data_IF_150697039620
#
_entry.id   IF_150697039620
#
_cell.length_a   1.000
_cell.length_b   1.000
_cell.length_c   1.000
_cell.angle_alpha   90.00
_cell.angle_beta   90.00
_cell.angle_gamma   90.00
#
_symmetry.space_group_name_H-M   'P 1'
#
loop_
_entity.id
_entity.type
_entity.pdbx_description
1 polymer ?
#
# COMPACT_ATOMS: atom_id res chain seq x y z
N UNK A 1 4.32 -9.12 -4.23
CA UNK A 1 3.29 -9.88 -4.03
C UNK A 1 1.62 -9.03 -5.48
N UNK A 2 2.17 -10.33 -6.06
CA UNK A 2 0.96 -9.87 -7.26
C UNK A 2 -0.60 -10.45 -6.56
N UNK A 3 -1.35 -9.67 -5.79
CA UNK A 3 -2.31 -10.39 -5.09
C UNK A 3 -3.77 -10.42 -6.49
N UNK A 4 -4.74 -11.19 -6.11
CA UNK A 4 -5.55 -11.39 -7.92
C UNK A 4 -6.68 -10.18 -7.12
N UNK A 5 -7.31 -9.99 -8.28
CA UNK A 5 -8.78 -9.93 -8.23
C UNK A 5 -9.46 -9.82 -8.80
N UNK A 6 -10.83 -9.60 -8.76
CA UNK A 6 -11.93 -10.28 -9.21
C UNK A 6 -11.86 -9.65 -10.93
N UNK A 7 -11.14 -8.51 -11.02
CA UNK A 7 -11.67 -7.74 -11.84
C UNK A 7 -9.97 -8.28 -12.97
N UNK A 8 -9.54 -8.84 -12.86
CA UNK A 8 -8.59 -9.99 -13.84
C UNK A 8 -8.90 -10.04 -15.05
N UNK A 9 -8.23 -9.62 -15.61
CA UNK A 9 -8.17 -10.56 -17.10
C UNK A 9 -6.72 -11.51 -17.57
N UNK A 10 -7.32 -12.80 -17.85
CA UNK A 10 -6.04 -13.86 -17.80
C UNK A 10 -5.45 -13.23 -16.71
N UNK A 11 -5.10 -13.65 -15.79
CA UNK A 11 -3.97 -13.35 -14.81
C UNK A 11 -2.52 -13.61 -15.55
N UNK A 12 -1.32 -12.69 -15.60
CA UNK A 12 0.35 -13.27 -15.13
C UNK A 12 0.34 -14.35 -14.22
N UNK A 13 1.15 -15.82 -14.68
CA UNK A 13 1.15 -16.70 -14.12
C UNK A 13 1.62 -16.61 -12.91
N UNK A 14 2.31 -15.33 -12.57
CA UNK A 14 2.59 -15.38 -10.85
C UNK A 14 1.53 -14.42 -10.39
N UNK A 15 0.34 -14.53 -10.54
CA UNK A 15 -0.19 -13.84 -9.86
C UNK A 15 -1.16 -14.71 -9.23
N UNK A 16 -1.05 -14.48 -7.69
CA UNK A 16 -1.94 -15.59 -6.81
C UNK A 16 -3.12 -14.75 -6.39
N UNK A 17 -3.87 -15.97 -7.15
CA UNK A 17 -5.37 -15.68 -7.41
C UNK A 17 -6.04 -16.05 -5.81
N UNK A 18 -5.55 -17.06 -5.06
CA UNK A 18 -6.00 -17.61 -3.53
C UNK A 18 -5.45 -16.33 -2.45
N UNK A 19 -6.80 -15.76 -2.41
CA UNK A 19 -6.41 -14.41 -1.62
C UNK A 19 -6.18 -14.88 -0.10
N UNK A 20 -6.46 -15.48 0.45
CA UNK A 20 -5.41 -16.12 1.40
C UNK A 20 -4.24 -16.07 1.69
N UNK A 21 -3.34 -17.36 0.28
CA UNK A 21 -2.29 -17.16 0.30
C UNK A 21 -1.99 -15.90 -0.16
N UNK A 22 -2.26 -15.10 -0.80
CA UNK A 22 -1.95 -13.49 -1.45
C UNK A 22 -1.64 -12.89 0.03
N UNK A 23 -2.23 -13.01 0.87
CA UNK A 23 -2.48 -12.18 2.36
C UNK A 23 -1.26 -12.68 3.59
N UNK A 24 -1.28 -14.21 3.32
CA UNK A 24 -0.24 -14.76 3.79
C UNK A 24 1.33 -14.21 3.39
N UNK A 25 1.34 -14.37 1.55
CA UNK A 25 2.46 -13.56 1.12
C UNK A 25 2.55 -12.44 1.45
N UNK A 26 2.02 -11.22 1.49
CA UNK A 26 2.18 -10.10 1.79
C UNK A 26 2.59 -10.48 3.56
N UNK A 27 2.06 -10.46 4.27
CA UNK A 27 2.29 -10.55 5.64
C UNK A 27 4.00 -10.71 5.60
N UNK A 28 4.16 -12.15 5.38
CA UNK A 28 5.92 -12.35 5.15
C UNK A 28 6.47 -11.35 4.36
N UNK A 29 6.18 -10.79 3.83
CA UNK A 29 7.17 -9.49 2.55
C UNK A 29 7.25 -8.12 3.67
N UNK A 30 6.43 -8.16 4.68
CA UNK A 30 6.47 -6.23 5.33
C UNK A 30 6.60 -6.58 7.05
N UNK A 31 6.93 -8.37 6.95
CA UNK A 31 7.37 -8.36 8.45
C UNK A 31 8.39 -7.51 9.39
N UNK A 32 9.22 -7.34 8.54
CA UNK A 32 10.71 -6.93 8.85
C UNK A 32 10.89 -4.72 8.43
N UNK A 33 9.51 -4.90 7.86
CA UNK A 33 10.02 -3.56 7.19
C UNK A 33 10.02 -2.31 8.63
N UNK A 34 10.97 -1.79 8.03
CA UNK A 34 10.75 -0.44 8.98
C UNK A 34 10.16 0.87 8.66
N UNK A 35 9.70 0.98 6.94
CA UNK A 35 8.73 1.78 6.86
C UNK A 35 7.84 0.95 5.06
N UNK A 36 6.60 1.55 5.00
CA UNK A 36 5.90 1.47 4.05
C UNK A 36 5.44 2.85 3.03
N UNK A 37 5.60 2.21 1.97
CA UNK A 37 5.18 3.77 0.94
C UNK A 37 3.96 2.99 0.12
N UNK A 38 2.82 3.34 0.10
CA UNK A 38 1.74 3.04 -0.55
C UNK A 38 1.01 4.05 -1.64
N UNK A 39 1.17 3.89 -2.94
CA UNK A 39 1.25 4.42 -4.26
C UNK A 39 -0.16 4.18 -5.17
N UNK A 40 -1.18 5.49 -4.63
CA UNK A 40 -2.08 4.80 -5.23
C UNK A 40 -2.92 4.07 -5.15
N UNK A 41 -2.90 3.17 -4.50
CA UNK A 41 -3.25 1.63 -4.63
C UNK A 41 -4.18 1.78 -3.82
N UNK A 42 -5.59 1.85 -4.04
CA UNK A 42 -6.41 1.98 -2.50
C UNK A 42 -6.54 0.66 -1.48
N UNK A 43 -7.38 -0.50 -2.42
CA UNK A 43 -7.51 -1.74 -2.21
C UNK A 43 -6.26 -1.92 -1.06
N UNK A 44 -4.88 -2.36 -2.08
CA UNK A 44 -3.71 -3.14 -1.62
C UNK A 44 -3.31 -2.10 -0.43
N UNK A 45 -3.02 -0.59 -0.94
CA UNK A 45 -2.79 0.35 0.96
C UNK A 45 -3.70 -0.15 1.76
N UNK A 46 -5.16 -0.04 1.84
CA UNK A 46 -5.76 -0.54 3.01
C UNK A 46 -5.15 -2.26 3.27
N UNK A 47 -5.42 -3.08 2.55
CA UNK A 47 -5.20 -4.61 2.93
C UNK A 47 -3.69 -4.18 3.98
N UNK A 48 -2.76 -4.02 3.43
CA UNK A 48 -1.20 -3.77 4.11
C UNK A 48 -1.23 -3.33 5.11
N UNK A 49 -2.31 -2.18 5.26
CA UNK A 49 -2.32 -0.98 6.29
C UNK A 49 -2.79 -1.80 7.77
N UNK A 50 -3.68 -2.89 7.15
CA UNK A 50 -4.21 -4.04 8.34
C UNK A 50 -3.53 -4.82 8.77
N UNK A 51 -2.32 -4.93 8.11
CA UNK A 51 -1.57 -6.05 8.77
C UNK A 51 -0.06 -5.60 8.98
N UNK A 52 0.31 -4.37 8.95
CA UNK A 52 1.34 -3.44 9.59
C UNK A 52 0.84 -3.21 11.15
N UNK A 53 2.39 -3.37 11.53
CA UNK A 53 2.18 -3.20 13.02
C UNK A 53 2.49 -1.59 13.20
N UNK A 54 1.77 -0.92 14.29
CA UNK A 54 1.94 0.86 14.54
C UNK A 54 3.01 1.34 14.72
N UNK A 55 4.22 0.70 15.24
CA UNK A 55 5.70 0.89 14.99
C UNK A 55 6.09 1.53 13.54
N UNK A 56 5.69 0.93 12.73
CA UNK A 56 6.12 1.09 11.14
C UNK A 56 5.71 1.98 10.81
N UNK A 57 6.36 2.58 10.08
CA UNK A 57 6.63 4.35 9.12
C UNK A 57 5.90 4.29 8.06
N UNK A 58 4.64 4.57 8.00
CA UNK A 58 3.73 4.92 6.94
C UNK A 58 3.15 6.00 5.80
N UNK A 59 3.82 6.13 4.66
CA UNK A 59 3.30 6.81 3.86
C UNK A 59 2.44 6.82 2.41
N UNK A 60 1.15 7.46 3.18
CA UNK A 60 0.01 6.85 1.74
C UNK A 60 0.18 8.48 0.43
N UNK A 61 0.31 8.43 -0.41
CA UNK A 61 0.42 9.07 -1.12
C UNK A 61 -0.64 8.58 -2.14
N UNK A 62 -2.08 9.46 -2.44
CA UNK A 62 -3.12 9.31 -3.37
C UNK A 62 -3.85 10.53 -3.98
N UNK A 63 -4.75 10.93 -4.75
CA UNK A 63 -5.10 11.90 -5.22
C UNK A 63 -6.24 12.04 -4.74
N UNK A 64 -7.01 11.00 -4.27
CA UNK A 64 -8.22 11.03 -3.88
C UNK A 64 -7.69 10.96 -2.23
N UNK A 65 -8.62 12.56 -1.53
CA UNK A 65 -8.24 12.33 0.02
C UNK A 65 -9.45 11.82 0.75
N UNK A 66 -10.41 10.93 0.37
CA UNK A 66 -11.03 9.70 0.93
C UNK A 66 -10.25 8.63 1.24
N UNK A 67 -8.93 8.17 0.31
CA UNK A 67 -8.10 7.33 0.42
C UNK A 67 -7.23 7.33 1.70
N UNK A 68 -6.97 8.70 1.27
CA UNK A 68 -5.76 8.69 2.58
C UNK A 68 -6.16 8.74 3.93
N UNK A 69 -7.63 9.79 4.10
CA UNK A 69 -8.42 10.02 5.28
C UNK A 69 -8.40 8.12 5.61
N UNK A 70 -9.05 7.53 4.95
CA UNK A 70 -9.40 6.13 5.77
C UNK A 70 -7.96 5.33 6.09
N UNK A 71 -6.80 5.48 5.58
CA UNK A 71 -5.58 5.21 5.95
C UNK A 71 -4.84 5.48 7.61
N UNK A 72 -4.86 7.07 7.11
CA UNK A 72 -4.74 7.76 8.46
C UNK A 72 -5.28 7.73 9.53
N UNK A 73 -6.81 7.27 9.60
CA UNK A 73 -7.41 7.41 10.76
C UNK A 73 -7.68 5.88 11.32
N UNK A 74 -6.22 4.94 10.76
CA UNK A 74 -6.33 3.42 11.47
C UNK A 74 -5.47 3.77 12.82
N UNK A 75 -4.97 4.75 13.09
CA UNK A 75 -4.07 4.79 14.23
C UNK A 75 -2.79 4.36 14.26
N UNK A 76 -2.51 4.32 13.38
CA UNK A 76 -0.85 4.75 13.19
C UNK A 76 -0.70 5.89 12.98
N UNK A 77 -0.23 6.23 14.81
CA UNK A 77 0.47 7.61 14.85
C UNK A 77 1.44 7.74 14.11
N UNK A 78 2.55 7.06 12.81
CA UNK A 78 3.25 7.18 12.07
C UNK A 78 2.77 7.41 10.65
N UNK A 79 1.72 7.42 10.27
CA UNK A 79 1.09 7.43 9.15
C UNK A 79 0.94 8.87 9.24
N UNK A 80 1.63 9.02 7.28
CA UNK A 80 1.59 10.32 6.71
C UNK A 80 1.19 10.25 5.57
N UNK A 81 0.04 11.32 5.51
CA UNK A 81 -0.96 11.12 4.47
C UNK A 81 -0.85 12.20 3.79
N UNK A 82 -0.48 12.13 2.02
CA UNK A 82 -0.29 13.32 1.11
C UNK A 82 -1.48 13.04 0.14
N UNK A 83 -2.22 14.22 -0.09
CA UNK A 83 -2.87 14.25 -1.13
C UNK A 83 -2.49 14.61 -2.65
N UNK A 84 -1.62 14.01 -3.42
CA UNK A 84 -1.12 14.77 -4.56
C UNK A 84 -1.08 13.90 -5.97
N UNK A 85 -1.09 13.94 -6.93
CA UNK A 85 -1.01 12.97 -8.15
C UNK A 85 0.88 12.09 -7.62
N UNK A 86 0.79 10.98 -7.83
CA UNK A 86 1.45 10.01 -7.41
C UNK A 86 3.07 10.17 -8.32
N UNK A 87 2.51 10.30 -9.78
CA UNK A 87 3.79 10.53 -10.78
C UNK A 87 4.53 11.90 -10.03
N UNK A 88 3.69 13.01 -9.77
CA UNK A 88 4.82 14.06 -9.69
C UNK A 88 5.60 13.68 -8.34
N UNK A 89 4.92 12.63 -7.05
CA UNK A 89 5.23 12.30 -6.71
C UNK A 89 6.60 12.04 -6.23
N UNK A 90 6.50 10.88 -6.95
CA UNK A 90 8.02 10.47 -7.64
C UNK A 90 8.60 10.52 -8.48
N UNK A 91 8.50 11.79 -9.14
CA UNK A 91 9.26 12.85 -9.73
C UNK A 91 10.04 13.19 -9.32
N UNK A 92 9.13 14.18 -7.92
CA UNK A 92 10.21 15.09 -7.11
C UNK A 92 10.87 14.02 -6.24
N UNK A 93 10.76 13.04 -5.53
CA UNK A 93 11.10 12.34 -4.66
C UNK A 93 12.42 11.74 -5.66
N UNK A 94 12.44 11.55 -7.14
CA UNK A 94 13.82 10.78 -7.40
C UNK A 94 15.11 11.93 -7.70
N UNK A 95 14.24 12.92 -7.93
CA UNK A 95 14.89 14.35 -7.88
C UNK A 95 15.99 14.71 -6.76
N UNK A 96 15.44 14.53 -5.19
CA UNK A 96 15.52 14.86 -3.65
C UNK A 96 16.48 13.51 -3.03
N UNK A 97 16.42 12.30 -3.65
CA UNK A 97 17.20 11.07 -3.62
C UNK A 97 18.39 11.18 -3.91
#
# INVERSE_FOLDING_TARGET
VLAGSIRDDGPLPDTIMDLVVAQEAYTEMIRDADMVIMLSSMLHSIGTGNMLPSYVETVCVDINPAVVNKLVDRGSAQAKGIVTDVGLFLSLLNQNL
#
